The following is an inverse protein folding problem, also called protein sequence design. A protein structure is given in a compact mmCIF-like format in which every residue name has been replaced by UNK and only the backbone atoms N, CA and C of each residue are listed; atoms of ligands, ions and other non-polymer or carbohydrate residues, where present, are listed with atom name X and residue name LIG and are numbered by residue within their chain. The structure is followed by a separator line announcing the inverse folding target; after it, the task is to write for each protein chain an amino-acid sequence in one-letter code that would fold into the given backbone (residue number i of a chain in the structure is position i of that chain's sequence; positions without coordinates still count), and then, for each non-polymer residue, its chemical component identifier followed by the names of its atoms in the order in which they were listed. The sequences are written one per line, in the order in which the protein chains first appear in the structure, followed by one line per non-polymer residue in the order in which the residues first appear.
data_IF_218232312273
#
_entry.id   IF_218232312273
#
_cell.length_a   1.000
_cell.length_b   1.000
_cell.length_c   1.000
_cell.angle_alpha   90.00
_cell.angle_beta   90.00
_cell.angle_gamma   90.00
#
_symmetry.space_group_name_H-M   'P 1'
#
loop_
_entity.id
_entity.type
_entity.pdbx_description
1 polymer ?
#
# COMPACT_ATOMS: atom_id res chain seq x y z
N UNK A 1 10.64 -8.59 -59.08
CA UNK A 1 10.64 -7.35 -59.20
C UNK A 1 9.45 -7.13 -60.40
N UNK A 2 8.87 -6.06 -59.62
CA UNK A 2 8.20 -5.23 -58.50
C UNK A 2 7.85 -6.02 -57.47
N UNK A 3 7.84 -5.65 -56.17
CA UNK A 3 8.04 -4.98 -55.36
C UNK A 3 5.94 -3.76 -54.97
N UNK A 4 5.91 -3.65 -54.31
CA UNK A 4 5.35 -3.35 -52.61
C UNK A 4 4.28 -3.01 -51.92
N UNK A 5 4.34 -3.66 -50.69
CA UNK A 5 3.63 -3.12 -49.64
C UNK A 5 1.88 -2.16 -49.94
N UNK A 6 0.72 -3.08 -49.69
CA UNK A 6 0.80 -2.78 -47.86
C UNK A 6 -0.13 -1.34 -47.28
N UNK A 7 -1.40 -1.88 -47.12
CA UNK A 7 -2.19 -1.12 -46.21
C UNK A 7 -2.86 -1.82 -45.37
N UNK A 8 -2.01 -2.77 -44.43
CA UNK A 8 -2.78 -2.80 -42.90
C UNK A 8 -3.39 -1.79 -42.22
N UNK A 9 -4.76 -1.74 -42.54
CA UNK A 9 -5.71 -0.65 -41.16
C UNK A 9 -5.35 -0.77 -40.27
N UNK A 10 -4.64 0.26 -39.32
CA UNK A 10 -4.87 0.64 -38.04
C UNK A 10 -5.72 -0.14 -37.20
N UNK A 11 -6.13 -1.02 -36.67
CA UNK A 11 -7.85 -1.09 -35.92
C UNK A 11 -7.28 0.06 -34.94
N UNK A 12 -8.22 1.50 -34.65
CA UNK A 12 -8.06 2.80 -34.30
C UNK A 12 -9.04 2.25 -32.89
N UNK A 13 -8.52 1.46 -32.00
CA UNK A 13 -9.18 1.21 -30.96
C UNK A 13 -9.17 2.67 -30.13
N UNK A 14 -10.15 3.43 -30.34
CA UNK A 14 -10.73 4.16 -30.08
C UNK A 14 -11.08 3.92 -28.24
N UNK A 15 -10.22 4.02 -27.27
CA UNK A 15 -10.37 3.88 -26.25
C UNK A 15 -11.20 4.99 -25.49
N UNK A 16 -12.40 5.05 -25.44
CA UNK A 16 -13.41 6.30 -24.78
C UNK A 16 -11.88 6.64 -23.32
N UNK A 17 -11.69 7.88 -23.73
CA UNK A 17 -10.57 8.55 -22.72
C UNK A 17 -11.56 8.93 -21.86
N UNK A 18 -13.03 8.78 -21.44
CA UNK A 18 -13.91 9.53 -20.49
C UNK A 18 -13.36 7.90 -19.64
N UNK A 19 -13.49 7.09 -19.72
CA UNK A 19 -14.22 5.46 -18.96
C UNK A 19 -12.96 5.53 -18.14
N UNK A 20 -11.70 5.39 -18.74
CA UNK A 20 -10.71 5.71 -18.01
C UNK A 20 -9.91 6.34 -16.73
N UNK A 21 -10.68 8.08 -17.29
CA UNK A 21 -10.77 8.37 -16.02
C UNK A 21 -11.49 8.43 -14.91
N UNK A 22 -12.47 7.84 -15.26
CA UNK A 22 -13.56 7.36 -13.83
C UNK A 22 -12.74 6.06 -13.34
N UNK A 23 -12.00 5.44 -13.80
CA UNK A 23 -11.10 4.56 -12.94
C UNK A 23 -10.04 4.78 -12.43
N UNK A 24 -9.12 5.75 -12.68
CA UNK A 24 -8.40 6.05 -11.70
C UNK A 24 -8.44 6.24 -10.15
N UNK A 25 -9.77 6.75 -10.14
CA UNK A 25 -9.88 7.31 -8.54
C UNK A 25 -10.65 6.05 -7.89
N UNK A 26 -11.69 5.22 -8.24
CA UNK A 26 -12.00 3.95 -7.76
C UNK A 26 -10.70 2.90 -7.73
N UNK A 27 -9.37 3.03 -8.21
CA UNK A 27 -8.72 2.31 -8.19
C UNK A 27 -7.79 2.70 -6.82
N UNK A 28 -7.35 4.00 -6.91
CA UNK A 28 -6.94 4.78 -5.70
C UNK A 28 -7.33 4.92 -4.76
N UNK A 29 -9.00 4.36 -4.59
CA UNK A 29 -9.40 4.28 -3.14
C UNK A 29 -9.49 2.99 -2.72
N UNK A 30 -9.78 2.06 -3.49
CA UNK A 30 -9.44 0.72 -3.24
C UNK A 30 -8.11 0.06 -2.63
N UNK A 31 -6.73 0.97 -3.52
CA UNK A 31 -5.64 0.88 -2.65
C UNK A 31 -5.84 1.65 -1.16
N UNK A 32 -6.04 2.34 -1.26
CA UNK A 32 -6.07 2.88 -0.12
C UNK A 32 -6.88 1.91 1.14
N UNK A 33 -7.98 1.54 0.79
CA UNK A 33 -8.78 0.47 1.72
C UNK A 33 -7.91 -0.44 1.81
N UNK A 34 -7.12 -1.24 0.98
CA UNK A 34 -5.93 -2.26 0.95
C UNK A 34 -4.89 -1.70 2.07
N UNK A 35 -4.21 -0.68 1.22
CA UNK A 35 -3.73 -0.80 2.72
C UNK A 35 -3.89 -0.16 4.51
N UNK A 36 -4.91 0.41 4.64
CA UNK A 36 -5.52 0.03 5.97
C UNK A 36 -5.89 -0.95 6.27
N UNK A 37 -6.35 -1.74 5.72
CA UNK A 37 -6.74 -3.58 6.12
C UNK A 37 -5.34 -4.01 6.39
N UNK A 38 -3.81 -3.77 5.94
CA UNK A 38 -2.79 -4.28 5.71
C UNK A 38 -2.61 -3.78 7.30
N UNK A 39 -2.75 -1.99 8.00
CA UNK A 39 -1.81 -1.91 8.88
C UNK A 39 -2.73 -2.39 9.61
N UNK A 40 -4.21 -1.97 9.88
CA UNK A 40 -4.74 -3.13 11.12
C UNK A 40 -4.91 -4.41 11.04
N UNK A 41 -4.59 -4.91 10.77
CA UNK A 41 -3.23 -6.34 10.87
C UNK A 41 -2.43 -6.30 11.52
N UNK A 42 -1.25 -5.56 11.13
CA UNK A 42 -0.35 -5.24 11.54
C UNK A 42 0.02 -4.68 12.68
N UNK A 43 -0.95 -3.86 13.43
CA UNK A 43 -1.40 -2.84 14.62
C UNK A 43 -1.67 -4.31 15.47
N UNK A 44 -3.21 -4.87 14.90
CA UNK A 44 -3.53 -5.91 15.86
C UNK A 44 -2.36 -7.49 16.43
N UNK A 45 -1.04 -7.32 15.58
CA UNK A 45 -0.34 -8.43 15.72
C UNK A 45 0.74 -7.52 16.60
N UNK A 46 1.13 -6.19 16.17
CA UNK A 46 2.23 -5.95 17.36
C UNK A 46 0.88 -5.73 18.93
N UNK A 47 -0.03 -5.05 18.65
CA UNK A 47 -0.63 -5.29 20.20
C UNK A 47 -0.87 -6.65 21.16
N UNK A 48 -0.68 -7.85 19.94
CA UNK A 48 -0.80 -8.86 20.62
C UNK A 48 0.71 -9.18 21.44
N UNK A 49 2.01 -8.22 20.90
CA UNK A 49 3.02 -8.44 21.75
C UNK A 49 3.06 -8.14 23.19
N UNK A 50 2.70 -9.09 24.21
CA UNK A 50 2.89 -9.00 25.90
C UNK A 50 4.71 -9.00 26.21
N UNK A 51 5.11 -8.21 26.98
CA UNK A 51 6.44 -8.38 27.36
C UNK A 51 6.36 -8.61 28.93
N UNK A 52 6.35 -9.67 28.92
CA UNK A 52 5.96 -10.20 30.40
C UNK A 52 7.79 -10.64 31.34
N UNK A 53 8.16 -9.79 32.17
CA UNK A 53 9.04 -9.96 33.09
C UNK A 53 8.53 -11.00 34.00
N UNK A 54 9.48 -11.98 34.65
CA UNK A 54 9.29 -12.78 35.87
C UNK A 54 8.90 -11.79 37.30
N UNK A 55 8.31 -12.21 37.87
CA UNK A 55 7.98 -11.60 39.61
C UNK A 55 8.97 -11.71 40.16
N UNK A 56 9.78 -10.18 40.17
CA UNK A 56 10.73 -9.36 40.93
C UNK A 56 12.02 -9.49 40.20
N UNK A 57 11.67 -9.51 38.77
CA UNK A 57 12.84 -9.49 37.85
C UNK A 57 12.31 -7.97 36.83
N UNK A 58 13.79 -7.36 36.68
CA UNK A 58 13.43 -5.78 35.83
C UNK A 58 13.25 -6.50 34.23
N UNK A 59 12.54 -6.17 33.30
CA UNK A 59 12.61 -6.24 32.25
C UNK A 59 13.85 -5.48 31.32
N UNK A 60 14.98 -6.15 30.88
CA UNK A 60 15.83 -5.45 30.58
C UNK A 60 15.69 -5.91 28.96
N UNK A 61 15.79 -4.95 28.03
CA UNK A 61 15.63 -5.18 26.55
C UNK A 61 16.97 -4.64 26.45
N UNK A 62 18.28 -5.63 25.34
CA UNK A 62 19.54 -5.46 25.08
C UNK A 62 19.19 -4.46 23.66
N UNK A 63 20.32 -3.93 23.25
CA UNK A 63 20.37 -3.53 22.12
C UNK A 63 20.23 -4.02 21.44
N UNK A 64 19.13 -3.49 20.13
CA UNK A 64 18.79 -4.36 19.02
C UNK A 64 17.40 -5.57 19.43
N UNK A 65 17.13 -5.75 20.15
CA UNK A 65 16.47 -6.38 20.71
C UNK A 65 14.78 -6.06 20.02
N UNK A 66 14.61 -4.59 20.67
CA UNK A 66 13.57 -3.97 19.73
C UNK A 66 13.92 -3.51 18.24
N UNK A 67 14.70 -3.76 17.60
CA UNK A 67 15.09 -3.38 16.05
C UNK A 67 13.48 -3.71 15.16
N UNK A 68 13.39 -5.30 15.56
CA UNK A 68 12.64 -5.83 14.67
C UNK A 68 11.26 -4.81 14.80
N UNK A 69 10.53 -5.06 16.36
CA UNK A 69 9.60 -4.05 16.72
C UNK A 69 9.27 -2.79 16.31
N UNK A 70 10.27 -1.85 16.09
CA UNK A 70 10.97 -0.62 15.78
C UNK A 70 10.62 -0.88 14.13
N UNK A 71 11.12 -1.52 13.44
CA UNK A 71 10.43 -1.12 11.86
C UNK A 71 9.72 -2.02 11.61
N UNK A 72 8.81 -2.83 12.37
CA UNK A 72 7.21 -3.04 11.90
C UNK A 72 6.04 -1.59 12.49
N UNK A 73 6.58 -0.71 13.78
CA UNK A 73 6.04 -0.15 13.47
C UNK A 73 6.02 1.62 12.39
N UNK A 74 7.38 1.31 12.03
CA UNK A 74 7.51 2.53 10.98
C UNK A 74 6.94 1.76 9.60
N UNK A 75 7.12 0.64 9.32
CA UNK A 75 6.18 0.02 8.33
C UNK A 75 4.66 0.53 8.31
N UNK A 76 4.24 0.30 9.54
CA UNK A 76 2.81 0.93 9.77
C UNK A 76 2.35 2.00 9.34
N UNK A 77 3.21 2.61 10.26
CA UNK A 77 3.19 4.13 10.05
C UNK A 77 3.32 4.97 8.39
N UNK A 78 3.63 3.94 7.72
CA UNK A 78 4.56 4.21 5.95
C UNK A 78 3.01 4.09 5.24
N UNK A 79 2.24 2.80 5.95
CA UNK A 79 1.07 2.42 5.27
C UNK A 79 0.12 2.87 4.74
N UNK A 80 -0.08 3.80 7.14
CA UNK A 80 -0.98 5.19 6.49
C UNK A 80 -1.16 5.97 6.24
N UNK A 81 0.15 7.06 5.88
CA UNK A 81 0.58 8.02 5.56
C UNK A 81 0.50 7.73 4.01
N UNK A 82 0.50 6.59 3.51
CA UNK A 82 0.42 6.14 2.23
C UNK A 82 -1.18 6.41 1.62
N UNK A 83 -2.17 5.75 2.45
CA UNK A 83 -3.32 4.97 2.26
C UNK A 83 -3.87 7.14 2.61
N UNK A 84 -3.62 8.29 3.97
CA UNK A 84 -3.90 9.20 3.21
C UNK A 84 -3.57 9.92 2.23
N UNK A 85 -2.83 9.83 1.74
CA UNK A 85 -2.31 10.86 0.81
C UNK A 85 -3.05 10.32 -1.23
N UNK A 86 -2.88 8.72 -0.59
CA UNK A 86 -4.02 8.39 -1.73
C UNK A 86 -5.83 8.67 -1.96
N UNK A 87 -6.19 9.04 -0.79
CA UNK A 87 -7.13 9.61 0.13
C UNK A 87 -7.42 10.67 -0.59
N UNK A 88 -6.74 12.02 0.08
CA UNK A 88 -6.38 13.21 0.00
C UNK A 88 -6.38 14.17 -1.34
N UNK A 89 -5.67 12.94 -2.19
CA UNK A 89 -5.67 13.01 -3.81
C UNK A 89 -7.05 13.06 -4.73
N UNK A 90 -8.04 12.10 -3.69
CA UNK A 90 -9.04 12.09 -4.36
C UNK A 90 -10.36 13.36 -4.00
N UNK A 91 -10.03 14.33 -3.10
CA UNK A 91 -10.92 15.08 -2.47
C UNK A 91 -10.55 16.31 -2.96
N UNK A 92 -9.99 16.29 -4.09
CA UNK A 92 -9.36 17.71 -4.90
C UNK A 92 -9.52 17.34 -6.01
#
# INVERSE_FOLDING_TARGET
MPNSLGTSMPAILNFNSHAVRNIQPKIRLREACDLIAQATSQAEFIQSIALTAEADKELVLEPRQVTGLYYSLQDLVDRLRKAEILIDKLRI
#
